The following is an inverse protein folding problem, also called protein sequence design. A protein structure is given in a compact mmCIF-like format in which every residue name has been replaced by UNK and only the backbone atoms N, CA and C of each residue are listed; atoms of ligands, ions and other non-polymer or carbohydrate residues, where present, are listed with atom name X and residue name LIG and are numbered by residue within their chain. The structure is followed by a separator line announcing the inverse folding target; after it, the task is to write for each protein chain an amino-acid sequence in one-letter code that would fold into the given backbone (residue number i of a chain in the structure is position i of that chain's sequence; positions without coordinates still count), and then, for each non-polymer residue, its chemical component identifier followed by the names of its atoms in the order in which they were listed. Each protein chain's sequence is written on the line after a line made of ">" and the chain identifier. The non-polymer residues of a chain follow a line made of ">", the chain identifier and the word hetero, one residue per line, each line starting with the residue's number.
data_IF_693492952347
#
_entry.id   IF_693492952347
#
_cell.length_a   1.000
_cell.length_b   1.000
_cell.length_c   1.000
_cell.angle_alpha   90.00
_cell.angle_beta   90.00
_cell.angle_gamma   90.00
#
_symmetry.space_group_name_H-M   'P 1'
#
loop_
_entity.id
_entity.type
_entity.pdbx_description
1 polymer ?
#
# COMPACT_ATOMS: atom_id res chain seq x y z
N UNK A 1 7.50 1.34 15.28
CA UNK A 1 6.97 0.30 15.46
C UNK A 1 6.66 -0.73 13.84
N UNK A 2 7.25 -2.45 13.86
CA UNK A 2 7.02 -2.79 12.77
C UNK A 2 5.82 -3.56 12.69
N UNK A 3 5.76 -4.12 11.76
CA UNK A 3 4.48 -5.13 11.65
C UNK A 3 4.88 -6.37 10.56
N UNK A 4 4.41 -7.41 10.42
CA UNK A 4 4.13 -8.34 9.42
C UNK A 4 2.98 -8.37 8.79
N UNK A 5 2.76 -8.61 7.71
CA UNK A 5 1.88 -8.31 6.79
C UNK A 5 1.27 -9.70 5.79
N UNK A 6 1.01 -10.51 5.54
CA UNK A 6 1.09 -11.43 4.48
C UNK A 6 -0.04 -10.69 3.27
N UNK A 7 0.15 -10.74 2.29
CA UNK A 7 -0.01 -10.10 0.87
C UNK A 7 -1.41 -11.01 0.29
N UNK A 8 -2.20 -10.77 0.25
CA UNK A 8 -3.57 -11.46 -0.79
C UNK A 8 -3.86 -10.76 -1.86
N UNK A 9 -4.15 -11.38 -2.87
CA UNK A 9 -4.45 -10.47 -4.22
C UNK A 9 -3.55 -9.85 -5.04
N UNK A 10 -3.86 -9.57 -5.96
CA UNK A 10 -2.65 -9.68 -7.45
C UNK A 10 -2.73 -8.41 -7.72
N UNK A 11 -3.22 -7.46 -7.03
CA UNK A 11 -3.23 -5.63 -7.26
C UNK A 11 -1.84 -5.18 -7.20
N UNK A 12 -0.75 -5.59 -6.85
CA UNK A 12 0.35 -5.30 -7.01
C UNK A 12 1.53 -5.99 -7.59
N UNK A 13 0.91 -7.42 -8.10
CA UNK A 13 1.68 -8.65 -8.94
C UNK A 13 2.04 -7.46 -10.42
N UNK A 14 3.19 -8.53 -10.81
CA UNK A 14 4.10 -9.39 -10.14
C UNK A 14 4.99 -8.84 -9.16
N UNK A 15 5.39 -7.68 -8.76
CA UNK A 15 6.43 -7.20 -7.93
C UNK A 15 5.80 -7.79 -6.71
N UNK A 16 4.08 -7.73 -6.08
CA UNK A 16 3.94 -8.35 -5.10
C UNK A 16 3.35 -9.41 -5.32
N UNK A 17 3.30 -10.97 -4.73
CA UNK A 17 2.05 -11.30 -5.11
C UNK A 17 1.84 -12.15 -4.31
N UNK A 18 0.46 -12.74 -4.29
CA UNK A 18 -0.14 -13.22 -3.44
C UNK A 18 0.65 -14.56 -2.13
N UNK A 19 0.96 -14.41 -1.02
CA UNK A 19 1.39 -15.52 -0.51
C UNK A 19 2.70 -15.04 0.59
N UNK A 20 2.90 -13.44 -0.36
CA UNK A 20 4.62 -13.01 -0.15
C UNK A 20 4.43 -12.58 0.99
N UNK A 21 4.91 -12.44 2.07
CA UNK A 21 5.19 -11.74 3.47
C UNK A 21 6.22 -10.17 3.45
N UNK A 22 5.37 -8.92 3.87
CA UNK A 22 5.77 -7.71 3.81
C UNK A 22 6.12 -6.98 5.50
N UNK A 23 7.18 -6.36 5.80
CA UNK A 23 7.28 -5.75 6.61
C UNK A 23 6.86 -4.21 6.70
N UNK A 24 6.15 -3.70 7.18
CA UNK A 24 5.63 -2.90 7.52
C UNK A 24 6.29 -1.48 8.50
N UNK A 25 6.64 -0.47 8.62
CA UNK A 25 7.16 0.49 9.52
C UNK A 25 6.42 1.47 9.36
N UNK A 26 5.57 1.99 10.94
CA UNK A 26 4.41 3.29 10.79
C UNK A 26 5.19 4.31 10.88
N UNK A 27 5.13 4.53 9.63
CA UNK A 27 5.99 6.15 9.38
C UNK A 27 4.72 7.64 9.19
N UNK A 28 5.54 8.35 9.58
CA UNK A 28 4.51 10.06 10.03
C UNK A 28 4.82 10.44 8.05
N UNK A 29 3.95 11.22 8.17
CA UNK A 29 3.37 12.01 6.85
C UNK A 29 4.42 12.46 5.55
N UNK A 30 5.48 12.85 6.61
CA UNK A 30 6.93 13.46 5.87
C UNK A 30 8.01 11.90 5.19
N UNK A 31 7.43 11.05 6.00
CA UNK A 31 8.16 9.89 5.43
C UNK A 31 7.42 8.84 4.28
N UNK A 32 6.32 9.56 3.74
CA UNK A 32 5.48 9.27 2.48
C UNK A 32 6.02 10.25 1.53
N UNK A 33 6.25 9.57 0.78
CA UNK A 33 6.41 9.83 -0.71
C UNK A 33 6.63 9.14 -2.23
N UNK A 34 6.13 9.57 -3.15
CA UNK A 34 6.16 8.95 -4.37
C UNK A 34 7.21 7.69 -4.66
N UNK A 35 6.44 6.70 -4.48
CA UNK A 35 7.57 5.45 -4.72
C UNK A 35 7.18 4.63 -3.86
N UNK A 36 7.11 5.11 -2.60
CA UNK A 36 6.76 4.31 -1.64
C UNK A 36 5.26 3.20 -1.43
N UNK A 37 5.60 2.29 -1.10
CA UNK A 37 3.97 1.31 -0.97
C UNK A 37 3.71 0.82 0.53
N UNK A 38 2.59 0.96 0.35
CA UNK A 38 1.85 1.55 1.81
C UNK A 38 0.98 0.41 2.12
N UNK A 39 0.68 0.03 2.97
CA UNK A 39 -0.92 -0.50 3.67
C UNK A 39 -1.51 0.41 4.30
N UNK A 40 -2.74 0.22 3.96
CA UNK A 40 -3.37 1.16 4.40
C UNK A 40 -5.58 0.56 3.99
N UNK A 41 -5.85 0.88 5.33
CA UNK A 41 -7.38 -0.17 5.56
C UNK A 41 -8.25 0.92 4.57
N UNK A 42 -9.22 0.27 4.11
CA UNK A 42 -10.40 0.49 2.97
C UNK A 42 -11.55 -0.13 3.76
N UNK A 43 -12.37 0.67 3.71
CA UNK A 43 -14.08 0.55 4.16
C UNK A 43 -14.79 -0.74 3.75
N UNK A 44 -14.28 -0.66 2.48
CA UNK A 44 -14.98 -1.96 1.44
C UNK A 44 -14.43 -3.27 1.08
N UNK A 45 -12.92 -2.69 1.40
CA UNK A 45 -11.55 -3.90 0.73
C UNK A 45 -10.95 -4.67 1.71
N UNK A 46 -10.57 -3.50 3.17
CA UNK A 46 -10.08 -4.01 3.71
C UNK A 46 -8.76 -3.52 3.88
N UNK A 47 -7.90 -4.51 4.29
CA UNK A 47 -6.15 -3.86 3.78
C UNK A 47 -5.73 -4.30 2.91
N UNK A 48 -5.33 -3.03 1.99
CA UNK A 48 -4.66 -3.19 0.70
C UNK A 48 -3.37 -2.33 0.82
N UNK A 49 -2.92 -3.13 -0.31
CA UNK A 49 -1.27 -2.46 -0.04
C UNK A 49 -1.16 -1.86 -2.01
N UNK A 50 -0.85 -0.36 -1.75
CA UNK A 50 -0.57 -0.03 -3.09
C UNK A 50 0.68 1.09 -2.84
N UNK A 51 1.14 1.52 -4.13
CA UNK A 51 2.38 2.20 -4.56
C UNK A 51 1.84 3.68 -4.43
N UNK A 52 2.34 4.91 -3.62
CA UNK A 52 2.32 6.26 -3.76
C UNK A 52 2.57 6.82 -4.93
N UNK A 53 1.71 7.28 -5.63
CA UNK A 53 2.02 8.24 -7.17
C UNK A 53 2.29 9.71 -6.10
N UNK A 54 1.14 10.21 -5.54
CA UNK A 54 1.25 11.32 -5.11
C UNK A 54 0.97 11.33 -3.84
N UNK A 55 1.75 12.36 -2.71
CA UNK A 55 1.39 12.97 -1.54
C UNK A 55 0.94 14.05 -1.80
N UNK A 56 -0.11 14.19 -1.36
CA UNK A 56 -0.49 15.79 -1.34
C UNK A 56 -1.68 16.67 0.01
N UNK A 57 -2.04 17.33 -0.20
CA UNK A 57 -2.80 18.05 1.23
C UNK A 57 -4.27 17.63 1.00
N UNK A 58 -5.02 16.46 -0.21
CA UNK A 58 -6.04 16.41 0.04
C UNK A 58 -5.65 14.89 0.66
N UNK A 59 -4.64 14.35 0.47
CA UNK A 59 -4.44 13.04 1.00
C UNK A 59 -3.58 12.38 -0.30
N UNK A 60 -3.17 10.84 -0.14
CA UNK A 60 -2.68 10.18 -0.25
C UNK A 60 -3.26 10.00 -1.83
N UNK A 61 -2.53 9.51 -3.04
CA UNK A 61 -3.07 9.26 -4.53
C UNK A 61 -1.88 7.79 -4.81
N UNK A 62 -2.73 6.82 -4.95
CA UNK A 62 -2.48 5.42 -5.40
C UNK A 62 -2.60 4.95 -6.13
N UNK A 63 -1.64 3.98 -6.98
CA UNK A 63 -2.14 3.38 -7.81
C UNK A 63 -1.49 1.48 -7.48
N UNK A 64 -1.88 0.83 -8.55
CA UNK A 64 -1.58 -0.35 -8.25
C UNK A 64 -0.66 -1.19 -9.60
N UNK A 65 0.07 -1.85 -9.83
CA UNK A 65 0.57 -2.47 -11.01
C UNK A 65 0.25 -3.74 -11.46
N UNK A 66 -0.93 -4.34 -11.21
CA UNK A 66 -1.68 -5.59 -11.29
C UNK A 66 -3.00 -4.81 -12.46
N UNK A 67 -3.20 -5.83 -13.30
CA UNK A 67 -4.04 -5.67 -14.34
C UNK A 67 -5.75 -5.47 -13.27
N UNK A 68 -6.40 -4.35 -13.81
CA UNK A 68 -7.77 -4.33 -12.82
C UNK A 68 -7.40 -4.09 -11.30
N UNK A 69 -6.62 -3.45 -10.95
CA UNK A 69 -6.70 -3.47 -9.73
C UNK A 69 -6.77 -1.77 -9.72
N UNK A 70 -7.32 -1.58 -7.93
CA UNK A 70 -7.88 -0.65 -7.71
C UNK A 70 -6.98 0.88 -7.16
N UNK A 71 -7.00 1.84 -7.66
CA UNK A 71 -6.51 3.03 -7.79
C UNK A 71 -7.05 4.00 -7.38
N UNK A 72 -6.68 5.44 -6.92
CA UNK A 72 -7.12 6.31 -6.19
C UNK A 72 -7.91 7.37 -7.51
N UNK A 73 -8.18 6.27 -8.88
CA UNK A 73 -8.79 7.01 -9.75
C UNK A 73 -10.18 6.67 -9.38
N UNK A 74 -10.08 5.33 -8.56
CA UNK A 74 -11.85 4.64 -8.08
C UNK A 74 -11.75 4.90 -6.57
N UNK A 75 -10.70 4.88 -5.95
CA UNK A 75 -11.05 4.80 -4.54
C UNK A 75 -10.89 6.05 -3.92
N UNK A 76 -10.01 7.49 -4.66
CA UNK A 76 -10.12 8.53 -4.37
C UNK A 76 -8.49 8.86 -3.21
N UNK A 77 -8.50 9.75 -2.93
CA UNK A 77 -7.13 9.95 -1.50
C UNK A 77 -7.32 9.18 -0.86
N UNK A 78 -6.27 8.64 -0.50
CA UNK A 78 -6.31 7.93 1.06
C UNK A 78 -6.15 8.30 2.17
N UNK A 79 -6.71 8.64 2.91
CA UNK A 79 -6.11 9.62 4.56
C UNK A 79 -5.50 8.77 4.91
N UNK A 80 -4.28 9.65 5.15
CA UNK A 80 -3.16 9.83 5.87
C UNK A 80 -3.61 8.79 7.56
N UNK A 81 -4.64 9.17 7.84
CA UNK A 81 -5.33 8.10 9.16
C UNK A 81 -5.13 6.90 9.12
N UNK A 82 -5.13 6.51 8.03
CA UNK A 82 -5.63 5.04 7.46
C UNK A 82 -4.65 4.03 6.87
N UNK A 83 -3.57 4.80 6.81
CA UNK A 83 -2.07 4.20 6.16
C UNK A 83 -1.26 3.27 7.93
N UNK A 84 -1.36 1.89 7.60
CA UNK A 84 -1.16 1.11 8.52
C UNK A 84 0.16 1.36 8.52
N UNK A 85 1.41 1.61 7.77
CA UNK A 85 2.56 1.92 7.55
C UNK A 85 3.38 1.28 6.19
N UNK A 86 4.59 1.98 6.21
CA UNK A 86 5.69 1.76 4.45
C UNK A 86 5.93 0.55 4.45
N UNK A 87 5.93 -0.23 3.56
CA UNK A 87 6.83 -1.74 3.05
C UNK A 87 8.40 -0.83 3.18
N UNK A 88 9.20 -1.46 3.94
CA UNK A 88 10.41 -1.76 4.06
C UNK A 88 11.14 -2.93 4.06
N UNK A 89 10.36 -4.41 3.76
CA UNK A 89 11.03 -5.28 3.57
C UNK A 89 10.32 -6.20 2.79
N UNK A 90 10.54 -6.83 1.73
CA UNK A 90 9.59 -7.86 1.27
C UNK A 90 10.37 -9.05 1.43
N UNK A 91 9.54 -10.21 1.33
CA UNK A 91 9.79 -11.66 1.07
C UNK A 91 9.04 -12.47 0.56
N UNK A 92 9.51 -12.91 -0.62
CA UNK A 92 8.71 -13.48 -1.80
C UNK A 92 8.30 -15.17 -1.28
N UNK A 93 7.57 -15.35 -1.76
CA UNK A 93 6.95 -16.37 -1.48
C UNK A 93 7.78 -17.68 -2.57
N UNK A 94 8.21 -18.61 -2.36
CA UNK A 94 9.16 -19.58 -3.37
C UNK A 94 7.57 -20.20 -3.44
#
# INVERSE_FOLDING_TARGET
>A
MFRILRIHGESMAPEYQSGDFVFLMKVFRKGLKQGDVIAFENRLYGTLIKRIEKNTDEGIYVVGTGENSLDSRRLGPVNRDKVQGKVIWHIRRR
#
